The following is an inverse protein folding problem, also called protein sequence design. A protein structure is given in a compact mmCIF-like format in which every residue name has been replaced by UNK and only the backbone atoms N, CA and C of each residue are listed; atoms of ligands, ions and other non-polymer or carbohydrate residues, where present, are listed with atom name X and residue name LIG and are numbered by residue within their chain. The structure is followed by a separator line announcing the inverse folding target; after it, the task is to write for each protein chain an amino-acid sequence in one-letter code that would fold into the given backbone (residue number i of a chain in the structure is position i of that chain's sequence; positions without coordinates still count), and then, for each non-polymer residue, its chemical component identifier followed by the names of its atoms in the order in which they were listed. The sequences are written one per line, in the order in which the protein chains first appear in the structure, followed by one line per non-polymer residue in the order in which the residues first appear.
data_IF_073087894356
#
_entry.id   IF_073087894356
#
_cell.length_a   1.000
_cell.length_b   1.000
_cell.length_c   1.000
_cell.angle_alpha   90.00
_cell.angle_beta   90.00
_cell.angle_gamma   90.00
#
_symmetry.space_group_name_H-M   'P 1'
#
loop_
_entity.id
_entity.type
_entity.pdbx_description
1 polymer ?
#
# COMPACT_ATOMS: atom_id res chain seq x y z
N UNK A 1 5.17 -77.37 59.40
CA UNK A 1 6.32 -76.88 58.47
C UNK A 1 6.91 -78.00 57.43
N UNK A 2 7.12 -77.24 56.39
CA UNK A 2 6.30 -76.39 55.78
C UNK A 2 6.07 -76.49 54.54
N UNK A 3 4.98 -76.72 53.92
CA UNK A 3 4.26 -75.40 52.75
C UNK A 3 5.21 -75.62 51.54
N UNK A 4 4.59 -76.28 50.51
CA UNK A 4 5.22 -75.69 49.47
C UNK A 4 4.40 -75.21 47.95
N UNK A 5 3.62 -74.19 48.20
CA UNK A 5 2.90 -73.47 47.41
C UNK A 5 3.53 -73.05 45.53
N UNK A 6 3.35 -74.02 45.20
CA UNK A 6 3.63 -73.21 43.77
C UNK A 6 3.09 -72.26 43.13
N UNK A 7 3.74 -71.17 42.91
CA UNK A 7 3.41 -69.92 42.54
C UNK A 7 3.92 -69.82 41.20
N UNK A 8 2.73 -70.41 40.54
CA UNK A 8 2.44 -70.30 38.89
C UNK A 8 2.88 -68.36 38.63
N UNK A 9 3.71 -68.41 38.25
CA UNK A 9 3.81 -66.80 37.56
C UNK A 9 3.39 -66.92 35.84
N UNK A 10 2.21 -66.20 35.96
CA UNK A 10 1.67 -66.04 34.31
C UNK A 10 2.42 -64.33 34.20
N UNK A 11 3.29 -64.75 33.23
CA UNK A 11 3.85 -63.28 32.61
C UNK A 11 2.79 -63.20 31.76
N UNK A 12 1.70 -62.06 31.54
CA UNK A 12 1.12 -61.60 30.87
C UNK A 12 1.84 -60.89 29.67
N UNK A 13 2.20 -61.07 29.04
CA UNK A 13 2.53 -60.28 27.82
C UNK A 13 1.58 -59.61 27.42
N UNK A 14 1.43 -57.81 28.16
CA UNK A 14 1.11 -57.08 28.21
C UNK A 14 1.27 -56.57 26.14
N UNK A 15 0.64 -56.98 25.49
CA UNK A 15 0.88 -56.55 23.89
C UNK A 15 0.31 -55.12 24.05
N UNK A 16 0.77 -54.02 23.96
CA UNK A 16 0.81 -52.99 23.78
C UNK A 16 0.50 -52.38 22.45
N UNK A 17 -0.41 -52.20 22.22
CA UNK A 17 -0.63 -51.98 20.64
C UNK A 17 0.13 -50.43 20.34
N UNK A 18 1.10 -50.30 19.74
CA UNK A 18 1.47 -48.92 19.29
C UNK A 18 0.88 -48.63 18.29
N UNK A 19 -0.03 -48.08 18.37
CA UNK A 19 -0.84 -46.82 17.49
C UNK A 19 -0.41 -45.76 16.99
N UNK A 20 -0.10 -46.23 15.92
CA UNK A 20 0.95 -45.72 14.75
C UNK A 20 0.04 -44.73 14.50
N UNK A 21 0.17 -43.04 15.23
CA UNK A 21 -0.95 -41.78 14.51
C UNK A 21 0.04 -41.84 13.10
N UNK A 22 -1.31 -41.98 12.60
CA UNK A 22 -0.87 -41.69 11.07
C UNK A 22 -1.36 -40.14 11.23
N UNK A 23 -0.37 -39.25 10.89
CA UNK A 23 -0.67 -38.14 11.10
C UNK A 23 -1.05 -37.81 8.97
N UNK A 24 -2.46 -37.75 9.42
CA UNK A 24 -2.81 -37.60 7.28
C UNK A 24 -2.14 -36.23 7.36
N UNK A 25 -1.36 -35.81 5.94
CA UNK A 25 -0.80 -35.15 5.08
C UNK A 25 -1.61 -33.98 5.38
N UNK A 26 -1.13 -32.83 6.32
CA UNK A 26 -2.31 -32.08 6.08
C UNK A 26 -1.94 -31.31 4.17
N UNK A 27 -3.23 -31.51 3.67
CA UNK A 27 -3.65 -31.15 2.43
C UNK A 27 -3.75 -29.53 2.09
N UNK A 28 -2.90 -28.75 1.45
CA UNK A 28 -3.00 -26.99 1.30
C UNK A 28 -4.42 -27.34 0.61
N UNK A 29 -5.42 -26.16 1.27
CA UNK A 29 -6.52 -25.53 0.84
C UNK A 29 -6.33 -25.07 0.06
N UNK A 30 -7.32 -24.83 -1.22
CA UNK A 30 -7.45 -23.45 -2.08
C UNK A 30 -7.96 -22.55 -1.46
N UNK A 31 -7.12 -21.15 -0.77
CA UNK A 31 -8.29 -20.34 -0.44
C UNK A 31 -8.20 -18.94 -1.11
N UNK A 32 -8.95 -18.56 -1.73
CA UNK A 32 -9.16 -17.31 -2.69
C UNK A 32 -8.94 -16.14 -1.92
N UNK A 33 -8.75 -15.21 -2.35
CA UNK A 33 -8.22 -14.04 -1.88
C UNK A 33 -8.48 -12.47 -2.97
N UNK A 34 -9.28 -11.56 -2.32
CA UNK A 34 -9.25 -10.42 -3.14
C UNK A 34 -8.30 -9.50 -2.51
N UNK A 35 -7.17 -8.46 -2.94
CA UNK A 35 -6.56 -7.39 -2.28
C UNK A 35 -6.88 -6.32 -3.13
N UNK A 36 -7.46 -5.41 -2.41
CA UNK A 36 -7.34 -4.30 -2.74
C UNK A 36 -6.70 -2.86 -1.90
N UNK A 37 -6.29 -1.81 -2.62
CA UNK A 37 -5.93 -0.80 -2.20
C UNK A 37 -6.58 0.55 -2.39
N UNK A 38 -6.94 0.94 -1.08
CA UNK A 38 -7.65 2.80 -1.87
C UNK A 38 -6.59 3.98 -0.89
N UNK A 39 -6.58 4.55 -1.43
CA UNK A 39 -6.01 5.90 -1.76
C UNK A 39 -6.50 6.30 -0.83
N UNK A 40 -5.50 7.11 0.52
CA UNK A 40 -6.33 7.67 1.75
C UNK A 40 -6.85 8.64 0.78
N UNK A 41 -8.09 9.15 1.76
CA UNK A 41 -8.95 10.71 1.06
C UNK A 41 -9.51 10.59 -0.57
N UNK A 42 -9.42 9.23 -1.20
CA UNK A 42 -9.65 8.79 -2.44
C UNK A 42 -10.61 7.89 -2.86
N UNK A 43 -10.11 7.48 -3.62
CA UNK A 43 -10.31 6.05 -4.87
C UNK A 43 -9.48 4.79 -4.62
N UNK A 44 -9.94 3.62 -5.19
CA UNK A 44 -9.05 2.66 -5.70
C UNK A 44 -7.70 2.94 -6.34
N UNK A 45 -6.81 2.56 -5.77
CA UNK A 45 -5.44 2.73 -6.75
C UNK A 45 -5.24 1.31 -7.93
N UNK A 46 -4.94 2.02 -9.20
CA UNK A 46 -5.52 1.31 -10.30
C UNK A 46 -4.73 1.40 -11.64
N UNK A 47 -5.53 1.42 -12.53
CA UNK A 47 -4.57 1.31 -13.87
C UNK A 47 -3.91 2.88 -14.40
N UNK A 48 -4.66 3.18 -13.75
CA UNK A 48 -4.50 5.07 -13.87
C UNK A 48 -3.32 5.66 -13.56
N UNK A 49 -2.85 4.80 -12.57
CA UNK A 49 -1.72 5.40 -11.93
C UNK A 49 -0.42 4.33 -11.39
N UNK A 50 -0.92 2.94 -12.56
CA UNK A 50 0.41 1.59 -12.47
C UNK A 50 -0.15 1.13 -11.62
N UNK A 51 -1.28 1.15 -10.85
CA UNK A 51 -1.42 0.10 -9.59
C UNK A 51 -0.23 0.30 -8.38
N UNK A 52 -0.85 -0.62 -7.76
CA UNK A 52 -0.35 -1.18 -6.42
C UNK A 52 0.23 -2.26 -6.41
N UNK A 53 1.69 -2.44 -6.40
CA UNK A 53 2.57 -4.12 -6.13
C UNK A 53 1.80 -4.66 -4.88
N UNK A 54 1.00 -5.89 -4.49
CA UNK A 54 1.17 -6.57 -3.38
C UNK A 54 1.44 -7.52 -3.26
N UNK A 55 2.00 -7.86 -2.13
CA UNK A 55 2.91 -9.42 -1.39
C UNK A 55 1.84 -9.66 -0.14
N UNK A 56 1.60 -11.18 -0.74
CA UNK A 56 1.16 -11.53 0.94
C UNK A 56 2.30 -12.84 0.90
N UNK A 57 2.83 -12.82 2.27
CA UNK A 57 3.65 -13.63 2.84
C UNK A 57 2.96 -14.33 4.22
N UNK A 58 3.29 -15.48 4.45
CA UNK A 58 3.33 -16.23 5.76
C UNK A 58 4.53 -15.25 6.50
N UNK A 59 3.53 -14.93 7.56
CA UNK A 59 3.99 -13.59 8.69
C UNK A 59 5.44 -14.99 9.29
N UNK A 60 5.37 -16.12 9.35
CA UNK A 60 6.65 -16.96 10.80
C UNK A 60 7.78 -17.13 9.67
N UNK A 61 7.14 -17.78 8.36
CA UNK A 61 8.22 -18.25 7.54
C UNK A 61 8.90 -16.86 6.93
N UNK A 62 8.31 -16.42 6.43
CA UNK A 62 8.69 -15.23 5.55
C UNK A 62 8.59 -15.33 4.00
N UNK A 63 7.18 -16.39 3.87
CA UNK A 63 7.30 -17.29 2.26
C UNK A 63 6.95 -15.94 1.56
N UNK A 64 6.39 -16.08 0.44
CA UNK A 64 5.59 -15.52 -0.31
C UNK A 64 4.33 -16.73 -0.60
N UNK A 65 3.30 -16.34 -0.16
CA UNK A 65 2.17 -16.98 -0.78
C UNK A 65 1.73 -16.66 -2.46
N UNK A 66 1.99 -15.31 -2.59
CA UNK A 66 1.24 -14.67 -3.89
C UNK A 66 1.81 -13.51 -3.81
N UNK A 67 2.13 -12.37 -5.32
CA UNK A 67 2.48 -11.66 -5.15
C UNK A 67 1.71 -11.07 -6.62
N UNK A 68 1.32 -9.69 -6.69
CA UNK A 68 1.10 -9.11 -8.48
C UNK A 68 0.71 -7.89 -8.11
N UNK A 69 0.11 -7.32 -8.94
CA UNK A 69 -0.24 -5.52 -9.43
C UNK A 69 -1.85 -5.40 -9.05
N UNK A 70 -2.21 -4.74 -8.54
CA UNK A 70 -3.92 -4.10 -8.48
C UNK A 70 -3.90 -3.81 -10.07
N UNK A 71 -4.93 -4.37 -10.44
CA UNK A 71 -5.57 -3.87 -11.99
C UNK A 71 -7.18 -3.63 -11.74
N UNK A 72 -7.19 -2.38 -12.79
CA UNK A 72 -9.18 -2.20 -13.17
C UNK A 72 -9.13 -0.53 -12.71
N UNK A 73 -9.88 0.15 -12.32
CA UNK A 73 -10.44 1.27 -12.69
C UNK A 73 -10.89 2.04 -11.14
N UNK A 74 -10.52 3.28 -10.78
CA UNK A 74 -10.85 3.98 -9.26
C UNK A 74 -11.88 3.70 -8.78
N UNK A 75 -13.16 2.54 -9.35
CA UNK A 75 -14.28 2.34 -8.64
C UNK A 75 -15.32 3.48 -8.37
N UNK A 76 -16.29 3.68 -8.27
CA UNK A 76 -17.35 4.33 -8.56
C UNK A 76 -17.63 5.59 -7.22
N UNK A 77 -17.32 6.86 -7.68
CA UNK A 77 -17.66 8.16 -7.02
C UNK A 77 -18.13 8.04 -5.35
N UNK A 78 -19.46 8.22 -6.56
CA UNK A 78 -20.32 8.39 -5.18
C UNK A 78 -20.56 7.45 -4.02
N UNK A 79 -20.57 5.95 -4.68
CA UNK A 79 -20.13 4.98 -3.65
C UNK A 79 -19.30 5.25 -2.93
N UNK A 80 -18.01 5.70 -3.45
CA UNK A 80 -16.74 5.83 -2.20
C UNK A 80 -16.86 6.94 -0.96
N UNK A 81 -17.61 7.86 -1.63
CA UNK A 81 -17.54 9.39 -0.60
C UNK A 81 -18.67 9.08 -0.40
N UNK A 82 -19.88 8.78 -0.01
CA UNK A 82 -21.20 9.01 0.38
C UNK A 82 -21.12 7.21 1.35
N UNK A 83 -20.30 6.12 1.19
CA UNK A 83 -20.08 5.69 2.48
C UNK A 83 -19.73 5.39 3.24
N UNK A 84 -20.78 5.46 4.76
CA UNK A 84 -20.71 5.93 5.78
C UNK A 84 -20.67 4.91 6.67
N UNK A 85 -20.10 4.86 8.41
CA UNK A 85 -20.33 4.11 9.12
C UNK A 85 -18.72 2.95 9.41
N UNK A 86 -19.13 2.21 9.80
CA UNK A 86 -17.41 1.43 10.66
C UNK A 86 -17.27 0.08 9.48
N UNK A 87 -16.01 0.36 8.56
CA UNK A 87 -15.70 -0.60 7.71
C UNK A 87 -17.16 -0.70 6.20
N UNK A 88 -16.94 0.53 5.73
CA UNK A 88 -18.52 0.34 4.60
C UNK A 88 -17.72 -0.29 3.17
N UNK A 89 -18.78 -0.87 2.74
CA UNK A 89 -18.19 -1.78 1.39
C UNK A 89 -18.26 -0.80 0.06
N UNK A 90 -17.11 -0.78 -0.54
CA UNK A 90 -16.77 0.90 -1.25
C UNK A 90 -17.23 0.20 -2.67
N UNK A 91 -16.60 -1.26 -2.86
CA UNK A 91 -15.91 -1.82 -4.11
C UNK A 91 -17.20 -1.97 -5.18
N UNK A 92 -16.64 -1.99 -6.36
CA UNK A 92 -17.51 -2.12 -7.25
C UNK A 92 -16.38 -3.16 -8.08
N UNK A 93 -17.63 -4.09 -9.31
CA UNK A 93 -17.08 -5.23 -10.01
C UNK A 93 -15.75 -4.56 -11.00
N UNK A 94 -15.75 -3.29 -11.02
CA UNK A 94 -14.75 -2.09 -12.02
C UNK A 94 -13.59 -2.05 -10.84
N UNK A 95 -13.82 -1.99 -9.83
CA UNK A 95 -12.57 -1.71 -8.79
C UNK A 95 -11.36 -2.11 -8.78
N UNK A 96 -10.40 -1.25 -8.67
CA UNK A 96 -9.34 -1.78 -8.76
C UNK A 96 -8.68 -3.03 -7.34
N UNK A 97 -8.20 -4.46 -7.86
CA UNK A 97 -7.85 -5.35 -6.99
C UNK A 97 -7.08 -5.94 -7.32
N UNK A 98 -6.21 -6.92 -6.92
CA UNK A 98 -5.53 -7.45 -6.69
C UNK A 98 -6.23 -9.45 -6.89
N UNK A 99 -6.12 -10.15 -7.49
CA UNK A 99 -6.76 -11.49 -7.21
C UNK A 99 -5.55 -12.97 -7.41
N UNK A 100 -6.14 -13.68 -6.00
CA UNK A 100 -5.45 -14.84 -5.74
C UNK A 100 -6.09 -15.89 -5.30
N UNK A 101 -4.94 -17.13 -4.91
CA UNK A 101 -5.66 -18.23 -4.27
C UNK A 101 -4.27 -18.81 -3.73
N UNK A 102 -4.40 -18.80 -2.53
CA UNK A 102 -3.44 -19.24 -1.41
C UNK A 102 -4.05 -20.34 -1.31
N UNK A 103 -2.99 -21.67 -1.52
CA UNK A 103 -2.66 -23.04 -0.94
C UNK A 103 -2.04 -23.01 0.73
N UNK A 104 -3.46 -22.90 1.65
CA UNK A 104 -2.77 -22.93 3.02
C UNK A 104 -3.20 -24.34 3.20
N UNK A 105 -1.71 -24.68 4.20
CA UNK A 105 -1.78 -26.09 4.87
C UNK A 105 -2.61 -26.14 6.71
N UNK A 106 -2.42 -24.76 7.28
CA UNK A 106 -3.08 -24.60 8.37
C UNK A 106 -3.77 -22.88 8.22
N UNK A 107 -4.14 -22.60 9.91
CA UNK A 107 -4.02 -21.42 10.29
C UNK A 107 -2.90 -20.48 10.29
N UNK A 108 -3.04 -19.22 8.93
CA UNK A 108 -1.70 -18.91 8.88
C UNK A 108 -1.80 -17.44 9.02
N UNK A 109 -0.93 -17.00 9.91
CA UNK A 109 -0.95 -15.05 10.28
C UNK A 109 -0.31 -14.82 8.18
N UNK A 110 -1.16 -14.07 7.94
CA UNK A 110 -0.51 -13.65 6.25
C UNK A 110 -0.14 -11.97 6.56
N UNK A 111 0.94 -11.72 6.22
CA UNK A 111 1.33 -10.52 6.04
C UNK A 111 0.72 -9.91 4.28
N UNK A 112 0.13 -8.60 4.49
CA UNK A 112 0.20 -8.19 3.50
C UNK A 112 1.27 -6.81 3.62
N UNK A 113 2.11 -6.87 2.44
CA UNK A 113 2.81 -5.58 2.03
C UNK A 113 2.20 -4.66 0.95
N UNK A 114 2.32 -4.18 0.70
CA UNK A 114 1.55 -2.92 -0.57
C UNK A 114 2.66 -1.74 -0.86
N UNK A 115 3.04 -1.69 -2.04
CA UNK A 115 3.87 -0.38 -2.61
C UNK A 115 2.59 -0.01 -3.32
N UNK A 116 2.89 1.69 -3.70
CA UNK A 116 2.39 2.14 -5.06
C UNK A 116 1.96 3.70 -4.62
N UNK A 117 1.52 4.39 -5.49
CA UNK A 117 0.81 4.03 -6.87
C UNK A 117 2.33 3.84 -7.63
N UNK A 118 2.21 2.55 -8.76
CA UNK A 118 3.53 2.38 -9.28
C UNK A 118 3.82 3.04 -10.66
N UNK A 119 2.88 3.92 -10.74
CA UNK A 119 3.25 4.84 -11.90
C UNK A 119 4.00 6.31 -11.29
N UNK A 120 4.18 6.32 -9.87
CA UNK A 120 4.60 7.17 -9.29
C UNK A 120 5.48 7.35 -8.38
N UNK A 121 6.71 6.69 -9.03
CA UNK A 121 7.61 6.09 -8.54
C UNK A 121 8.64 6.91 -7.10
N UNK A 122 8.35 7.82 -7.71
CA UNK A 122 9.00 9.45 -6.79
C UNK A 122 8.31 9.52 -5.44
N UNK A 123 7.26 9.09 -4.95
CA UNK A 123 6.02 9.15 -3.94
C UNK A 123 5.64 7.81 -3.52
N UNK A 124 6.25 6.71 -4.00
CA UNK A 124 5.46 5.39 -3.58
C UNK A 124 6.09 5.58 -2.16
N UNK A 125 4.81 4.91 -1.29
CA UNK A 125 5.14 4.60 -0.27
C UNK A 125 4.73 2.86 0.25
N UNK A 126 5.64 2.48 0.90
CA UNK A 126 4.63 1.09 1.75
C UNK A 126 3.86 1.01 2.71
N UNK A 127 2.62 0.58 2.51
CA UNK A 127 2.19 -0.31 4.27
C UNK A 127 1.96 -1.54 4.03
N UNK A 128 1.90 -2.14 5.68
CA UNK A 128 1.88 -3.24 5.79
C UNK A 128 0.45 -3.82 6.93
N UNK A 129 -0.53 -4.80 6.86
CA UNK A 129 -1.27 -4.89 7.83
C UNK A 129 -0.78 -6.68 7.91
N UNK A 130 -1.92 -7.41 8.83
CA UNK A 130 -1.40 -8.80 8.73
C UNK A 130 -2.65 -9.10 9.50
N UNK A 131 -3.65 -10.16 8.64
CA UNK A 131 -4.87 -11.00 9.18
C UNK A 131 -4.90 -12.38 9.23
N UNK A 132 -5.25 -13.26 10.43
CA UNK A 132 -5.31 -14.52 10.50
C UNK A 132 -5.98 -15.15 8.82
N UNK A 133 -5.63 -16.17 8.33
CA UNK A 133 -6.02 -16.94 7.54
C UNK A 133 -6.57 -18.59 7.80
N UNK A 134 -7.79 -19.00 7.13
CA UNK A 134 -8.31 -20.24 7.75
C UNK A 134 -8.23 -20.64 6.30
N UNK A 135 -7.56 -21.94 5.84
CA UNK A 135 -7.49 -23.18 4.96
C UNK A 135 -8.84 -22.80 4.13
N UNK A 136 -9.34 -22.85 3.45
CA UNK A 136 -10.40 -23.09 2.24
C UNK A 136 -11.56 -21.76 2.60
N UNK A 137 -11.52 -21.06 3.88
CA UNK A 137 -11.92 -19.64 3.72
C UNK A 137 -12.16 -18.56 2.94
N UNK A 138 -12.77 -18.17 2.12
CA UNK A 138 -12.40 -17.24 1.20
C UNK A 138 -12.41 -16.16 1.68
N UNK A 139 -11.53 -15.16 1.03
CA UNK A 139 -11.21 -13.79 1.52
C UNK A 139 -11.39 -13.07 0.84
N UNK A 140 -13.40 -13.43 0.42
CA UNK A 140 -13.33 -12.53 -1.25
C UNK A 140 -14.89 -11.78 -0.72
N UNK A 141 -15.40 -11.89 0.26
CA UNK A 141 -16.39 -11.13 0.41
C UNK A 141 -16.33 -10.08 0.83
N UNK A 142 -17.01 -9.13 0.22
CA UNK A 142 -17.13 -7.55 0.29
C UNK A 142 -16.28 -6.71 -0.91
N UNK A 143 -15.78 -6.01 0.36
CA UNK A 143 -14.14 -5.81 -0.43
C UNK A 143 -13.29 -6.20 -0.31
N UNK A 144 -13.30 -7.90 0.16
CA UNK A 144 -11.96 -8.36 0.28
C UNK A 144 -11.36 -7.92 1.56
N UNK A 145 -9.98 -8.13 1.18
CA UNK A 145 -8.87 -7.46 1.74
C UNK A 145 -8.52 -5.90 1.29
N UNK A 146 -9.77 -4.63 1.63
CA UNK A 146 -9.10 -3.80 1.38
C UNK A 146 -7.83 -3.05 2.82
N UNK A 147 -7.03 -1.94 2.10
CA UNK A 147 -5.89 -1.24 2.53
C UNK A 147 -5.58 -0.14 2.47
N UNK A 148 -6.07 0.86 3.19
CA UNK A 148 -5.15 2.56 3.11
C UNK A 148 -3.99 2.38 2.63
N UNK A 149 -3.71 3.22 1.65
CA UNK A 149 -2.52 3.60 0.82
C UNK A 149 -2.67 5.27 1.17
N UNK A 150 -1.58 5.77 1.94
CA UNK A 150 -1.64 7.14 2.60
C UNK A 150 -0.88 7.91 1.58
N UNK A 151 -0.87 9.21 1.52
CA UNK A 151 -0.05 10.10 1.04
C UNK A 151 -0.73 11.10 -0.63
N UNK A 152 0.16 11.63 -1.21
CA UNK A 152 0.12 12.38 -2.57
C UNK A 152 0.92 11.80 -3.39
N UNK A 153 0.67 11.60 -4.37
CA UNK A 153 1.66 11.72 -5.39
C UNK A 153 2.20 12.92 -5.59
N UNK A 154 3.55 13.90 -5.89
CA UNK A 154 3.95 14.78 -6.31
C UNK A 154 5.06 14.48 -7.47
N UNK A 155 4.91 15.29 -8.60
CA UNK A 155 5.88 15.12 -9.74
C UNK A 155 6.46 16.79 -10.19
N UNK A 156 7.38 16.89 -9.29
CA UNK A 156 8.46 17.77 -9.54
C UNK A 156 8.45 18.28 -11.39
N UNK A 157 8.76 19.08 -11.41
CA UNK A 157 9.76 19.80 -12.68
C UNK A 157 10.30 20.56 -12.52
N UNK A 158 11.58 21.32 -12.63
CA UNK A 158 12.23 22.67 -12.96
C UNK A 158 12.63 22.67 -14.35
N UNK A 159 12.68 24.43 -14.49
CA UNK A 159 13.52 24.76 -15.87
C UNK A 159 14.43 26.08 -15.24
N UNK A 160 15.48 26.30 -15.96
CA UNK A 160 16.48 27.65 -15.56
C UNK A 160 15.96 28.76 -16.38
N UNK A 161 15.13 29.08 -15.90
CA UNK A 161 15.22 30.88 -17.03
C UNK A 161 15.36 31.69 -16.37
N UNK A 162 15.63 32.63 -17.40
CA UNK A 162 15.90 34.18 -16.68
C UNK A 162 16.11 35.29 -15.45
N UNK A 163 14.10 34.81 -15.08
CA UNK A 163 14.23 35.18 -14.03
C UNK A 163 14.42 34.21 -12.54
N UNK A 164 14.78 33.43 -13.09
CA UNK A 164 14.69 32.03 -11.62
C UNK A 164 14.96 30.89 -12.04
N UNK A 165 14.84 29.76 -10.94
CA UNK A 165 14.67 28.57 -11.52
C UNK A 165 13.07 28.46 -11.40
N UNK A 166 12.25 28.22 -12.62
CA UNK A 166 11.07 27.84 -12.85
C UNK A 166 10.15 26.72 -12.21
N UNK A 167 9.31 26.65 -11.25
CA UNK A 167 9.40 25.18 -10.65
C UNK A 167 7.70 24.99 -11.35
N UNK A 168 7.52 23.49 -11.11
CA UNK A 168 6.28 23.20 -11.36
C UNK A 168 6.17 21.83 -10.57
N UNK A 169 4.73 21.42 -10.28
CA UNK A 169 4.61 20.58 -10.02
C UNK A 169 3.23 19.87 -10.09
N UNK A 170 2.98 18.17 -10.38
CA UNK A 170 2.00 17.48 -10.24
C UNK A 170 1.53 17.30 -9.23
N UNK A 171 0.48 17.46 -8.71
CA UNK A 171 -0.03 16.90 -7.00
C UNK A 171 -1.18 16.05 -7.35
N UNK A 172 -1.01 14.78 -6.94
CA UNK A 172 -2.59 14.29 -6.59
C UNK A 172 -2.93 13.27 -6.02
N UNK A 173 -4.20 12.75 -5.42
CA UNK A 173 -3.95 11.53 -4.18
C UNK A 173 -3.60 10.31 -4.97
N UNK A 174 -3.17 9.47 -3.89
CA UNK A 174 -2.46 8.08 -4.70
C UNK A 174 -3.49 7.44 -6.11
N UNK A 175 -4.48 7.51 -5.82
CA UNK A 175 -5.31 7.14 -7.19
C UNK A 175 -5.23 8.03 -8.51
N UNK A 176 -4.62 8.97 -8.48
CA UNK A 176 -4.45 10.29 -9.79
C UNK A 176 -5.78 10.74 -9.68
N UNK A 177 -6.44 10.93 -8.36
CA UNK A 177 -7.27 11.74 -8.59
C UNK A 177 -7.44 13.41 -8.59
N UNK A 178 -8.18 14.16 -9.54
CA UNK A 178 -8.05 15.54 -10.29
C UNK A 178 -8.22 16.36 -8.93
N UNK A 179 -6.82 16.94 -9.06
CA UNK A 179 -7.04 18.59 -7.83
C UNK A 179 -7.84 19.58 -8.92
N UNK A 180 -8.97 20.05 -8.70
CA UNK A 180 -9.76 21.26 -9.47
C UNK A 180 -10.13 22.26 -7.97
N UNK A 181 -9.84 23.57 -8.78
CA UNK A 181 -10.82 24.63 -7.94
C UNK A 181 -12.19 24.20 -7.53
N UNK A 182 -12.45 24.29 -6.03
CA UNK A 182 -14.27 23.39 -5.90
C UNK A 182 -15.24 22.45 -6.45
N UNK A 183 -13.81 21.44 -6.92
CA UNK A 183 -13.95 20.16 -7.12
C UNK A 183 -14.02 19.54 -5.75
N UNK A 184 -14.34 18.21 -6.24
CA UNK A 184 -14.46 17.04 -4.81
C UNK A 184 -12.92 17.10 -4.20
N UNK A 185 -12.04 17.23 -5.06
CA UNK A 185 -10.83 17.40 -4.41
C UNK A 185 -10.01 18.67 -4.56
N UNK A 186 -10.70 19.73 -3.64
CA UNK A 186 -10.55 21.12 -3.67
C UNK A 186 -8.79 21.50 -3.81
N UNK A 187 -8.27 22.32 -4.83
CA UNK A 187 -6.59 22.73 -4.95
C UNK A 187 -6.45 23.40 -3.85
N UNK A 188 -7.71 24.39 -3.20
CA UNK A 188 -7.20 24.98 -2.19
C UNK A 188 -7.07 24.55 -0.82
N UNK A 189 -7.56 23.26 -0.86
CA UNK A 189 -7.71 22.38 0.24
C UNK A 189 -5.66 21.83 0.21
N UNK A 190 -4.88 21.97 -0.31
CA UNK A 190 -3.30 22.09 -0.51
C UNK A 190 -2.43 22.75 -0.64
N UNK A 191 -1.48 22.58 0.48
CA UNK A 191 -0.25 23.61 0.25
C UNK A 191 0.92 23.01 -0.49
N UNK A 192 1.34 23.28 -1.23
CA UNK A 192 2.61 23.20 -2.41
C UNK A 192 4.16 24.08 -2.00
N UNK A 193 4.91 23.33 -1.41
CA UNK A 193 6.17 24.23 -1.15
C UNK A 193 7.34 23.46 -1.72
N UNK A 194 8.00 24.14 -2.29
CA UNK A 194 9.42 23.61 -3.04
C UNK A 194 10.35 24.65 -2.23
N UNK A 195 11.45 23.58 -1.96
CA UNK A 195 13.04 23.55 -1.30
C UNK A 195 14.02 23.00 -2.07
N UNK A 196 15.01 23.61 -2.01
CA UNK A 196 16.60 23.69 -2.90
C UNK A 196 17.20 23.65 -1.25
N UNK A 197 18.37 22.23 -1.61
CA UNK A 197 18.90 21.75 -0.87
C UNK A 197 20.11 21.23 -1.32
N UNK A 198 21.15 21.45 -0.70
CA UNK A 198 22.67 21.34 -0.73
C UNK A 198 23.29 20.96 0.29
N UNK A 199 24.15 19.48 0.31
CA UNK A 199 25.24 18.67 1.28
C UNK A 199 23.66 18.70 2.40
N UNK A 200 22.67 18.37 2.54
CA UNK A 200 21.89 18.43 3.69
C UNK A 200 21.35 19.47 4.27
N UNK A 201 21.54 20.71 3.80
CA UNK A 201 21.34 22.00 4.52
C UNK A 201 20.18 22.50 3.16
N UNK A 202 18.90 23.27 3.66
CA UNK A 202 17.95 23.55 3.34
C UNK A 202 18.69 25.68 2.57
N UNK A 203 18.56 25.73 1.66
CA UNK A 203 19.05 26.66 1.28
C UNK A 203 17.84 27.78 0.47
N UNK A 204 16.85 27.67 0.24
CA UNK A 204 15.40 28.49 -0.57
C UNK A 204 14.74 27.53 -0.79
N UNK A 205 13.39 28.16 0.04
CA UNK A 205 12.29 28.03 -0.42
C UNK A 205 10.92 28.65 -0.61
N UNK A 206 10.17 28.24 -0.97
CA UNK A 206 8.83 29.13 -2.07
C UNK A 206 7.75 27.86 -2.04
N UNK A 207 6.65 28.81 -1.63
CA UNK A 207 5.37 28.71 -1.78
C UNK A 207 4.75 28.22 -4.02
N UNK A 208 4.13 27.12 -3.52
CA UNK A 208 3.72 27.19 -5.18
C UNK A 208 2.18 27.40 -5.18
N UNK A 209 2.11 28.35 -6.08
CA UNK A 209 0.14 28.79 -6.23
C UNK A 209 -0.16 27.33 -7.30
N UNK A 210 -1.61 27.35 -6.77
CA UNK A 210 -2.30 26.51 -7.77
C UNK A 210 -2.30 27.12 -9.28
N UNK A 211 -1.58 26.52 -10.34
CA UNK A 211 -1.64 27.41 -11.74
C UNK A 211 -2.01 26.78 -12.84
N UNK A 212 -2.54 25.25 -13.34
CA UNK A 212 -3.12 24.90 -14.12
C UNK A 212 -3.91 23.29 -13.40
N UNK A 213 -5.16 23.61 -14.41
CA UNK A 213 -6.03 22.02 -13.46
C UNK A 213 -5.85 21.04 -14.76
N UNK A 214 -5.81 19.94 -13.94
CA UNK A 214 -5.90 19.31 -12.57
C UNK A 214 -4.46 19.25 -11.87
N UNK A 215 -4.53 19.70 -10.78
CA UNK A 215 -3.21 19.64 -10.08
C UNK A 215 -1.90 20.37 -10.23
N UNK A 216 -2.15 20.79 -11.14
CA UNK A 216 -0.70 21.67 -11.58
C UNK A 216 -0.86 22.84 -10.39
N UNK A 217 0.77 22.95 -9.95
CA UNK A 217 1.46 24.25 -9.20
C UNK A 217 2.48 24.59 -9.36
N UNK A 218 2.87 25.93 -9.67
CA UNK A 218 3.68 26.51 -9.59
C UNK A 218 3.92 27.81 -9.26
N UNK A 219 5.54 28.31 -9.16
CA UNK A 219 6.36 29.01 -8.12
C UNK A 219 7.48 28.95 -9.40
N UNK A 220 8.59 29.92 -8.67
CA UNK A 220 9.79 30.68 -8.94
C UNK A 220 11.35 30.72 -7.29
N UNK A 221 11.54 29.85 -8.00
CA UNK A 221 12.80 30.37 -7.04
C UNK A 221 14.06 31.05 -7.38
N UNK A 222 14.56 32.00 -6.69
CA UNK A 222 15.57 32.91 -7.08
C UNK A 222 16.69 32.04 -7.39
N UNK A 223 17.73 31.57 -8.31
CA UNK A 223 18.91 31.21 -8.49
C UNK A 223 19.95 31.30 -8.07
N UNK A 224 20.27 30.23 -7.12
CA UNK A 224 21.32 29.78 -6.30
C UNK A 224 22.70 29.80 -7.45
N UNK A 225 24.15 30.14 -6.20
CA UNK A 225 24.94 29.77 -7.16
C UNK A 225 25.12 28.84 -8.00
N UNK A 226 25.93 28.43 -9.02
CA UNK A 226 26.50 27.78 -9.71
C UNK A 226 26.65 26.60 -9.17
N UNK A 227 25.98 25.00 -9.69
CA UNK A 227 26.10 23.80 -8.10
C UNK A 227 24.85 22.73 -8.59
N UNK A 228 25.50 21.69 -7.92
CA UNK A 228 24.48 20.40 -7.80
C UNK A 228 23.23 21.13 -6.68
N UNK A 229 22.59 20.69 -7.03
CA UNK A 229 21.24 21.17 -6.18
C UNK A 229 20.04 19.49 -5.88
N UNK A 230 19.62 19.47 -5.05
CA UNK A 230 18.26 18.84 -4.50
C UNK A 230 17.13 19.64 -4.52
N UNK A 231 16.42 19.46 -5.61
CA UNK A 231 14.88 20.21 -5.36
C UNK A 231 14.26 19.20 -4.73
N UNK A 232 13.11 19.40 -3.62
CA UNK A 232 12.72 19.25 -3.17
C UNK A 232 10.75 19.87 -3.23
N UNK A 233 10.22 18.57 -3.31
CA UNK A 233 8.53 19.50 -3.47
C UNK A 233 8.08 18.87 -1.99
N UNK A 234 7.16 19.33 -1.55
CA UNK A 234 6.27 18.78 -0.42
C UNK A 234 4.96 19.20 -0.47
N UNK A 235 3.86 18.80 -0.65
CA UNK A 235 2.40 18.84 -1.08
C UNK A 235 2.09 18.34 0.19
N UNK A 236 0.90 19.02 0.79
CA UNK A 236 0.39 18.65 1.95
C UNK A 236 -1.58 19.05 1.76
N UNK A 237 -2.63 17.81 1.90
CA UNK A 237 -3.90 18.33 2.13
C UNK A 237 -4.09 19.07 3.74
N UNK A 238 -4.13 20.14 3.79
CA UNK A 238 -4.47 20.97 5.30
C UNK A 238 -5.60 20.52 5.75
N UNK A 239 -7.12 19.53 4.97
CA UNK A 239 -8.08 19.30 6.00
C UNK A 239 -7.78 17.49 6.58
N UNK A 240 -7.11 16.87 5.43
CA UNK A 240 -7.19 15.43 5.79
C UNK A 240 -6.07 14.75 6.56
N UNK A 241 -4.83 15.71 6.52
CA UNK A 241 -3.51 15.77 6.65
C UNK A 241 -2.63 15.02 5.40
N UNK A 242 -3.20 14.37 4.31
CA UNK A 242 -2.61 13.54 3.73
C UNK A 242 -1.07 14.28 2.87
N UNK A 243 -0.14 13.81 2.74
CA UNK A 243 0.64 14.80 2.31
C UNK A 243 1.88 13.60 1.25
N UNK A 244 2.72 14.22 0.20
CA UNK A 244 3.30 13.44 -0.62
C UNK A 244 5.07 14.40 -0.56
N UNK A 245 5.61 14.00 -1.03
CA UNK A 245 7.43 14.35 -1.63
C UNK A 245 7.46 13.78 -2.88
N UNK A 246 7.89 14.81 -3.36
CA UNK A 246 8.83 14.75 -5.16
C UNK A 246 10.00 15.49 -4.74
N UNK A 247 11.01 14.77 -5.25
CA UNK A 247 12.10 15.44 -5.42
C UNK A 247 13.31 14.89 -7.06
N UNK A 248 14.04 16.22 -7.33
CA UNK A 248 15.04 15.76 -8.93
C UNK A 248 16.14 16.62 -7.83
N UNK A 249 17.03 16.09 -9.23
CA UNK A 249 18.24 16.89 -9.05
C UNK A 249 18.73 18.01 -9.73
N UNK A 250 18.88 19.28 -10.01
CA UNK A 250 18.84 20.07 -10.72
C UNK A 250 20.77 20.88 -10.64
N UNK A 251 20.69 20.85 -12.13
CA UNK A 251 22.28 21.76 -12.31
C UNK A 251 21.76 23.25 -12.58
N UNK A 252 22.79 23.84 -11.60
CA UNK A 252 22.99 25.39 -12.35
C UNK A 252 24.48 25.36 -12.86
N UNK A 253 24.69 25.71 -14.07
CA UNK A 253 25.85 25.81 -14.62
C UNK A 253 26.29 26.66 -14.31
#
# INVERSE_FOLDING_TARGET
MPDNRRFTIRFGCAFLPAVLLFAAPAIAEPTPVTVRVISQDAKFVGDSTGGAQVILRDAESGHILAEGITAGGTGNTDRIMQSTGRSPLRATDDAAAFHATLDLVGPTLVELEVKGALGRPGSAVKVTAQRWMMPGVPMTTGDGWSIELPGLAVTPMASLEPEGLRITAKVEPMCGCPLIPGGLWDSADYEVEASLWQDGHQLRKARLAFATAPGGFAGVLPLPASGRYTLVLFGHNTVTGSSGLGRIEVQVP
#
